data_IF_412113465177
#
_entry.id   IF_412113465177
#
_cell.length_a   1.000
_cell.length_b   1.000
_cell.length_c   1.000
_cell.angle_alpha   90.00
_cell.angle_beta   90.00
_cell.angle_gamma   90.00
#
_symmetry.space_group_name_H-M   'P 1'
#
loop_
_entity.id
_entity.type
_entity.pdbx_description
1 polymer ?
#
# COMPACT_ATOMS: atom_id res chain seq x y z
N UNK A 1 7.69 18.69 14.90
CA UNK A 1 7.42 18.07 13.93
C UNK A 1 7.25 17.01 14.58
N UNK A 2 6.38 15.97 14.55
CA UNK A 2 6.50 14.69 15.38
C UNK A 2 6.99 13.88 15.42
N UNK A 3 8.13 13.50 13.97
CA UNK A 3 9.05 12.53 13.99
C UNK A 3 10.11 13.57 15.30
N UNK A 4 10.89 14.60 14.73
CA UNK A 4 11.74 15.46 15.51
C UNK A 4 11.72 15.19 17.08
N UNK A 5 10.43 15.65 17.25
CA UNK A 5 9.92 15.76 18.46
C UNK A 5 9.85 14.47 19.32
N UNK A 6 10.17 13.03 18.64
CA UNK A 6 10.49 11.96 19.22
C UNK A 6 11.61 10.93 18.80
N UNK A 7 12.53 11.99 18.58
CA UNK A 7 14.56 11.60 18.14
C UNK A 7 14.19 10.93 17.01
N UNK A 8 13.49 11.27 15.74
CA UNK A 8 13.27 10.55 14.74
C UNK A 8 13.95 11.69 13.77
N UNK A 9 14.65 11.23 12.32
CA UNK A 9 15.52 12.10 12.03
C UNK A 9 13.69 12.47 10.81
N UNK A 10 13.77 13.69 10.84
CA UNK A 10 13.13 14.56 10.35
C UNK A 10 12.77 15.06 9.13
N UNK A 11 13.96 14.25 8.11
CA UNK A 11 14.01 14.93 6.66
C UNK A 11 13.26 13.96 5.80
N UNK A 12 12.05 14.67 5.21
CA UNK A 12 11.10 13.95 4.47
C UNK A 12 11.17 14.41 3.02
N UNK A 13 11.07 13.24 1.60
CA UNK A 13 11.24 14.04 0.72
C UNK A 13 9.96 13.62 -0.05
N UNK A 14 9.10 14.06 -0.78
CA UNK A 14 8.28 13.99 -1.72
C UNK A 14 8.24 14.36 -2.77
N UNK A 15 8.25 13.10 -3.61
CA UNK A 15 8.37 13.09 -5.10
C UNK A 15 6.66 13.62 -5.29
N UNK A 16 7.02 14.13 -6.61
CA UNK A 16 5.74 15.13 -6.59
C UNK A 16 5.01 13.99 -8.43
N UNK A 17 3.82 13.65 -8.22
CA UNK A 17 3.06 12.28 -9.12
C UNK A 17 3.58 12.80 -10.53
N UNK A 18 4.20 11.65 -11.29
CA UNK A 18 4.57 11.78 -12.68
C UNK A 18 4.33 10.39 -13.35
N UNK A 19 4.82 10.36 -14.36
CA UNK A 19 4.85 8.92 -15.18
C UNK A 19 5.76 8.12 -14.60
N UNK A 20 6.06 7.12 -15.06
CA UNK A 20 7.36 5.52 -14.41
C UNK A 20 8.81 6.18 -14.82
N UNK A 21 9.02 6.92 -15.67
CA UNK A 21 10.42 7.62 -15.50
C UNK A 21 10.56 8.65 -14.59
N UNK A 22 9.79 9.65 -14.33
CA UNK A 22 9.73 10.91 -13.49
C UNK A 22 9.95 10.26 -11.92
N UNK A 23 9.24 9.24 -11.73
CA UNK A 23 9.76 8.75 -10.65
C UNK A 23 10.22 7.78 -10.42
N UNK A 24 10.62 6.79 -11.49
CA UNK A 24 12.25 6.52 -11.73
C UNK A 24 13.46 7.14 -11.44
N UNK A 25 13.54 8.34 -11.97
CA UNK A 25 14.46 9.31 -11.89
C UNK A 25 14.88 9.90 -10.50
N UNK A 26 13.41 10.23 -9.58
CA UNK A 26 13.59 10.47 -8.35
C UNK A 26 14.00 9.21 -7.27
N UNK A 27 13.73 8.26 -7.61
CA UNK A 27 14.04 6.94 -7.10
C UNK A 27 15.32 6.95 -7.09
N UNK A 28 16.22 6.67 -8.50
CA UNK A 28 17.63 6.78 -8.79
C UNK A 28 18.38 7.53 -7.47
N UNK A 29 17.92 9.18 -7.85
CA UNK A 29 18.71 10.43 -7.29
C UNK A 29 18.31 10.06 -5.76
N UNK A 30 17.31 9.14 -5.13
CA UNK A 30 17.34 9.45 -3.91
C UNK A 30 18.32 7.93 -3.30
N UNK A 31 18.71 6.86 -4.14
CA UNK A 31 19.40 6.16 -3.69
C UNK A 31 20.78 6.25 -4.06
N UNK A 32 21.67 7.66 -4.67
CA UNK A 32 22.63 8.09 -4.41
C UNK A 32 23.06 9.07 -3.88
N UNK A 33 21.93 10.02 -3.14
CA UNK A 33 22.27 11.41 -2.90
C UNK A 33 22.22 10.25 -1.05
N UNK A 34 21.43 9.44 -0.66
CA UNK A 34 21.43 8.98 0.43
C UNK A 34 22.43 8.15 1.40
N UNK A 35 23.39 7.75 -0.40
CA UNK A 35 24.05 6.47 -0.68
C UNK A 35 22.61 5.23 0.60
N UNK A 36 21.76 4.70 0.01
CA UNK A 36 20.98 3.72 0.08
C UNK A 36 21.58 2.11 0.15
N UNK A 37 21.41 1.62 1.29
CA UNK A 37 22.02 -0.18 1.39
C UNK A 37 20.50 -0.63 1.13
N UNK A 38 19.14 -0.07 1.57
CA UNK A 38 17.93 -0.91 1.79
C UNK A 38 16.84 0.08 0.95
N UNK A 39 16.24 -0.50 0.69
CA UNK A 39 14.62 0.45 0.31
C UNK A 39 13.48 -0.49 0.81
N UNK A 40 12.31 0.17 1.37
CA UNK A 40 11.06 -0.38 1.70
C UNK A 40 10.04 -0.28 1.38
N UNK A 41 9.41 -0.14 0.67
CA UNK A 41 7.54 0.43 0.26
C UNK A 41 6.91 -0.40 1.05
N UNK A 42 6.29 0.95 1.11
CA UNK A 42 4.84 0.97 2.89
C UNK A 42 3.47 1.48 1.95
N UNK A 43 2.61 0.43 2.07
CA UNK A 43 1.39 0.95 1.24
C UNK A 43 0.58 0.65 2.53
N UNK A 44 -0.64 1.65 2.56
CA UNK A 44 -2.08 1.58 3.79
C UNK A 44 -3.13 0.82 2.98
N UNK A 45 -2.60 -0.25 2.00
CA UNK A 45 -3.45 -0.98 1.72
C UNK A 45 -3.48 -2.09 1.33
N UNK A 46 -3.36 -2.90 0.51
CA UNK A 46 -3.40 -4.54 -0.22
C UNK A 46 -3.54 -4.27 -1.45
N UNK A 47 -4.01 -2.97 -2.57
CA UNK A 47 -4.01 -3.55 -4.00
C UNK A 47 -2.31 -3.32 -4.30
N UNK A 48 -1.39 -3.18 -3.53
CA UNK A 48 0.14 -3.41 -3.68
C UNK A 48 0.59 -4.46 -4.79
N UNK A 49 -0.33 -5.86 -3.96
CA UNK A 49 -0.35 -7.40 -4.66
C UNK A 49 -1.23 -7.37 -5.67
N UNK A 50 -2.09 -6.95 -6.62
CA UNK A 50 -2.85 -6.60 -7.56
C UNK A 50 -2.10 -6.72 -8.86
N UNK A 51 -1.86 -8.12 -9.34
CA UNK A 51 -0.69 -8.30 -10.82
C UNK A 51 -1.31 -7.62 -11.87
N UNK A 52 -2.84 -7.41 -12.17
CA UNK A 52 -3.35 -6.67 -13.39
C UNK A 52 -4.84 -7.65 -13.68
N UNK A 53 -4.98 -8.88 -13.65
CA UNK A 53 -6.04 -9.73 -13.82
C UNK A 53 -6.87 -10.13 -13.23
N UNK A 54 -6.95 -9.42 -12.10
CA UNK A 54 -8.06 -9.81 -10.89
C UNK A 54 -9.35 -8.56 -11.24
N UNK A 55 -10.32 -8.91 -10.78
CA UNK A 55 -11.45 -8.20 -10.43
C UNK A 55 -11.79 -6.92 -10.42
N UNK A 56 -10.85 -6.63 -9.31
CA UNK A 56 -10.49 -4.78 -9.03
C UNK A 56 -9.53 -4.63 -8.99
N UNK A 57 -8.62 -3.91 -8.83
CA UNK A 57 -7.10 -3.59 -8.53
C UNK A 57 -6.91 -2.42 -7.85
N UNK A 58 -7.97 -1.70 -7.15
CA UNK A 58 -7.65 -0.63 -6.07
C UNK A 58 -7.14 0.52 -7.05
N UNK A 59 -6.56 0.87 -6.25
CA UNK A 59 -5.77 2.78 -6.96
C UNK A 59 -4.39 1.95 -7.50
N UNK A 60 -3.92 1.47 -8.84
CA UNK A 60 -2.67 0.82 -8.53
C UNK A 60 -1.80 2.31 -9.17
N UNK A 61 -2.31 2.83 -9.83
CA UNK A 61 -1.40 4.04 -10.31
C UNK A 61 0.02 4.42 -9.42
N UNK A 62 -0.19 4.73 -8.47
CA UNK A 62 0.81 4.74 -7.79
C UNK A 62 1.34 4.28 -7.24
N UNK A 63 1.31 3.23 -6.23
CA UNK A 63 1.55 1.92 -5.99
C UNK A 63 2.79 1.09 -7.10
N UNK A 64 2.45 0.98 -8.29
CA UNK A 64 2.72 0.03 -9.50
C UNK A 64 4.21 1.17 -9.96
N UNK A 65 3.96 2.37 -9.77
CA UNK A 65 5.29 3.17 -10.86
C UNK A 65 6.07 3.41 -9.63
N UNK A 66 5.57 3.52 -8.34
CA UNK A 66 6.70 3.73 -7.46
C UNK A 66 7.28 2.00 -6.78
N UNK A 67 6.66 1.18 -7.38
CA UNK A 67 7.28 -0.29 -6.89
C UNK A 67 7.88 -0.61 -8.15
N UNK A 68 7.84 -0.62 -9.24
CA UNK A 68 8.66 -0.78 -10.62
C UNK A 68 9.93 0.23 -10.45
N UNK A 69 9.53 1.43 -10.05
CA UNK A 69 10.92 1.96 -10.26
C UNK A 69 12.03 1.62 -8.46
N UNK A 70 11.35 1.50 -7.64
CA UNK A 70 12.15 0.93 -6.63
C UNK A 70 12.65 -1.02 -7.44
N UNK A 71 12.45 -1.10 -8.01
CA UNK A 71 12.50 -2.46 -8.95
C UNK A 71 13.73 -2.61 -9.82
N UNK A 72 13.85 -1.06 -10.24
CA UNK A 72 15.29 -0.64 -11.17
C UNK A 72 16.74 -0.47 -10.22
N UNK A 73 16.34 -0.68 -8.65
CA UNK A 73 17.34 -0.19 -7.72
C UNK A 73 18.64 -1.40 -8.11
N UNK A 74 19.90 -0.91 -7.99
CA UNK A 74 20.81 -1.97 -7.76
C UNK A 74 21.39 -1.46 -5.96
N UNK A 75 19.93 -2.28 -4.72
CA UNK A 75 20.11 -2.27 -3.35
C UNK A 75 20.39 -3.49 -3.02
N UNK A 76 20.80 -4.13 -2.16
CA UNK A 76 21.32 -4.90 -1.41
C UNK A 76 19.77 -6.17 -1.03
N UNK A 77 18.71 -4.97 -0.73
CA UNK A 77 17.81 -5.07 0.23
C UNK A 77 16.40 -4.47 -0.01
N UNK A 78 15.69 -4.93 -1.08
CA UNK A 78 14.29 -4.40 -1.18
C UNK A 78 13.01 -4.86 -0.90
N UNK A 79 12.96 -4.60 0.27
CA UNK A 79 11.34 -5.33 0.46
C UNK A 79 10.08 -4.47 0.10
N UNK A 80 9.06 -5.08 0.22
CA UNK A 80 7.36 -4.35 -0.07
C UNK A 80 6.89 -4.72 0.73
N UNK A 81 6.04 -3.55 1.65
CA UNK A 81 5.17 -3.94 3.28
C UNK A 81 3.58 -3.65 2.65
N UNK A 82 3.11 -4.26 2.83
CA UNK A 82 1.46 -3.78 3.01
C UNK A 82 0.49 -4.20 4.42
N UNK A 83 -0.43 -2.73 4.48
CA UNK A 83 -1.42 -2.91 5.72
C UNK A 83 -2.50 -2.71 5.58
N UNK A 84 -3.11 -2.71 6.63
CA UNK A 84 -4.99 -2.52 6.53
C UNK A 84 -5.68 -3.72 5.66
N UNK A 85 -5.56 -4.85 5.44
CA UNK A 85 -6.70 -5.74 4.83
C UNK A 85 -7.69 -5.44 4.53
N UNK A 86 -8.31 -5.08 3.83
CA UNK A 86 -9.20 -4.54 3.50
C UNK A 86 -10.24 -3.25 3.10
N UNK A 87 -9.10 -2.08 3.79
CA UNK A 87 -9.60 -1.06 3.17
C UNK A 87 -9.63 -1.08 1.80
N UNK A 88 -9.39 -1.38 1.42
CA UNK A 88 -9.30 -1.08 -0.16
C UNK A 88 -10.57 -1.92 -0.82
N UNK A 89 -11.11 -2.11 -0.15
CA UNK A 89 -12.82 -2.90 -1.03
C UNK A 89 -13.57 -2.41 -1.75
N UNK A 90 -13.77 -1.06 -0.89
CA UNK A 90 -14.41 0.66 -1.58
C UNK A 90 -13.91 0.75 -3.12
N UNK A 91 -12.47 0.16 -3.28
CA UNK A 91 -11.89 0.44 -4.74
C UNK A 91 -11.95 -0.55 -5.49
N UNK A 92 -12.70 -1.52 -5.08
CA UNK A 92 -12.44 -2.64 -5.73
C UNK A 92 -11.41 -3.96 -5.73
N UNK A 93 -11.07 -4.03 -4.39
CA UNK A 93 -9.97 -5.18 -4.15
C UNK A 93 -10.27 -6.09 -3.68
N UNK A 94 -10.40 -7.34 -4.62
CA UNK A 94 -10.93 -8.82 -3.96
C UNK A 94 -10.38 -9.18 -3.07
N UNK A 95 -10.40 -9.31 -1.51
CA UNK A 95 -9.35 -10.25 -0.27
C UNK A 95 -9.41 -11.48 -1.12
N UNK A 96 -9.77 -12.18 -1.39
CA UNK A 96 -9.92 -13.39 -1.98
C UNK A 96 -8.70 -13.40 -3.13
N UNK A 97 -8.56 -12.76 -3.67
CA UNK A 97 -7.16 -12.29 -4.60
C UNK A 97 -6.12 -12.11 -4.15
N UNK A 98 -6.11 -11.29 -3.12
CA UNK A 98 -5.01 -10.78 -2.46
C UNK A 98 -4.31 -12.07 -1.61
N UNK A 99 -5.34 -12.35 -0.91
CA UNK A 99 -5.01 -14.12 -0.41
C UNK A 99 -4.25 -15.04 -0.94
N UNK A 100 -4.82 -15.46 -2.02
CA UNK A 100 -4.22 -15.78 -3.84
C UNK A 100 -2.70 -15.59 -3.74
N UNK A 101 -2.45 -14.04 -3.93
CA UNK A 101 -1.51 -13.48 -4.60
C UNK A 101 -0.37 -13.69 -2.80
N UNK A 102 -0.82 -13.87 -2.14
CA UNK A 102 0.33 -13.71 -0.79
C UNK A 102 0.53 -14.78 -0.92
N UNK A 103 -0.22 -15.90 -1.39
CA UNK A 103 -0.25 -17.71 -1.18
C UNK A 103 1.07 -18.31 -2.77
N UNK A 104 0.74 -17.29 -3.51
CA UNK A 104 1.58 -16.97 -5.12
C UNK A 104 3.21 -17.06 -4.61
N UNK A 105 3.55 -15.78 -3.72
CA UNK A 105 4.45 -15.24 -3.33
C UNK A 105 5.25 -15.92 -2.70
N UNK A 106 4.15 -16.72 -1.59
CA UNK A 106 4.78 -17.64 -0.62
C UNK A 106 5.47 -19.13 -1.47
N UNK A 107 4.52 -19.57 -2.12
CA UNK A 107 5.22 -20.63 -2.82
C UNK A 107 6.88 -20.35 -3.56
N UNK A 108 6.67 -19.04 -4.06
CA UNK A 108 7.62 -18.80 -4.49
C UNK A 108 9.16 -18.66 -3.33
N UNK A 109 9.02 -18.49 -2.10
CA UNK A 109 10.06 -18.03 -0.77
C UNK A 109 9.95 -16.75 -0.99
N UNK A 110 9.10 -15.90 -1.58
CA UNK A 110 9.40 -14.16 -1.85
C UNK A 110 8.48 -13.98 -0.19
N UNK A 111 7.63 -14.35 0.55
CA UNK A 111 7.08 -13.93 1.68
C UNK A 111 7.94 -14.05 2.69
N UNK A 112 7.85 -12.95 3.06
CA UNK A 112 8.58 -13.15 4.62
C UNK A 112 7.75 -12.65 5.60
N UNK A 113 6.89 -12.98 5.68
CA UNK A 113 5.82 -13.35 6.68
C UNK A 113 4.87 -12.22 7.21
N UNK A 114 4.40 -12.36 8.41
CA UNK A 114 3.35 -11.55 8.91
C UNK A 114 3.42 -11.17 10.61
N UNK A 115 3.11 -9.56 10.99
CA UNK A 115 2.88 -9.58 12.62
C UNK A 115 1.61 -8.49 12.49
N UNK A 116 1.16 -8.60 13.85
CA UNK A 116 0.28 -7.37 14.04
C UNK A 116 0.64 -6.24 14.44
N UNK A 117 0.08 -5.05 14.62
CA UNK A 117 0.55 -4.06 15.05
C UNK A 117 -0.47 -4.51 16.63
N UNK A 118 0.19 -4.51 17.69
CA UNK A 118 -0.65 -4.52 18.91
C UNK A 118 0.36 -3.42 19.92
N UNK A 119 -1.25 -2.66 20.84
CA UNK A 119 -0.76 -1.52 21.73
C UNK A 119 0.10 -2.19 22.81
N UNK A 120 0.86 -1.43 23.78
CA UNK A 120 1.60 -1.91 24.53
C UNK A 120 3.01 -2.10 23.22
N UNK A 121 3.46 -2.70 22.13
CA UNK A 121 4.63 -2.59 21.63
C UNK A 121 4.82 -1.16 21.21
N UNK A 122 6.35 -0.96 22.02
CA UNK A 122 6.94 0.63 21.28
C UNK A 122 6.46 1.45 19.70
N UNK A 123 6.58 0.28 18.80
CA UNK A 123 6.83 1.01 17.65
C UNK A 123 4.93 0.80 17.42
N UNK A 124 4.04 0.12 18.21
CA UNK A 124 2.61 0.65 17.54
C UNK A 124 2.10 1.80 18.67
N UNK A 125 2.47 1.86 19.69
CA UNK A 125 2.25 3.15 20.54
C UNK A 125 2.79 4.20 19.75
N UNK A 126 4.31 4.23 19.06
CA UNK A 126 4.59 5.63 18.46
C UNK A 126 3.34 5.46 17.29
N UNK A 127 3.00 4.60 16.35
CA UNK A 127 2.31 4.41 15.55
C UNK A 127 1.07 5.19 15.27
N UNK A 128 0.26 4.43 17.25
CA UNK A 128 -1.07 5.47 17.22
C UNK A 128 -0.80 6.62 17.76
N UNK A 129 0.05 7.35 18.65
CA UNK A 129 0.59 8.33 18.72
C UNK A 129 0.91 9.83 17.50
N UNK A 130 1.11 9.11 16.43
CA UNK A 130 1.48 9.82 15.28
C UNK A 130 0.39 9.92 14.49
N UNK A 131 -0.66 9.09 14.11
CA UNK A 131 -1.66 9.09 13.49
C UNK A 131 -2.50 9.81 14.38
N UNK A 132 -2.89 9.82 15.87
CA UNK A 132 -3.55 11.07 16.17
C UNK A 132 -2.65 12.48 16.26
N UNK A 133 -1.60 12.47 16.15
CA UNK A 133 -1.11 13.99 16.05
C UNK A 133 -1.48 14.19 14.84
N UNK A 134 -0.96 13.54 13.61
CA UNK A 134 -1.56 14.18 11.92
C UNK A 134 -3.01 14.36 11.87
N UNK A 135 -3.73 13.47 12.80
CA UNK A 135 -5.27 13.88 12.17
C UNK A 135 -5.61 14.78 12.78
N UNK A 136 -5.71 15.40 13.79
CA UNK A 136 -5.79 16.79 14.62
C UNK A 136 -5.33 18.05 14.27
N UNK A 137 -4.73 18.14 12.98
CA UNK A 137 -3.79 18.73 12.57
C UNK A 137 -4.50 18.97 10.98
N UNK A 138 -4.71 18.15 10.49
CA UNK A 138 -5.03 17.54 8.77
C UNK A 138 -7.02 17.48 9.33
N UNK A 139 -7.65 18.75 9.93
CA UNK A 139 -9.13 18.43 10.45
C UNK A 139 -10.04 18.73 9.08
N UNK A 140 -10.65 17.70 8.65
CA UNK A 140 -11.78 17.32 7.29
C UNK A 140 -10.57 16.53 6.21
N UNK A 141 -9.25 16.19 6.35
CA UNK A 141 -8.59 15.75 5.79
C UNK A 141 -7.38 14.39 6.31
N UNK A 142 -8.28 14.27 7.42
CA UNK A 142 -7.70 12.86 8.30
C UNK A 142 -7.94 11.63 7.68
N UNK A 143 -6.85 10.99 7.27
CA UNK A 143 -6.84 9.71 6.51
C UNK A 143 -7.55 8.28 7.19
N UNK A 144 -8.65 7.93 6.30
CA UNK A 144 -9.34 7.05 6.53
C UNK A 144 -8.52 5.49 7.17
N UNK A 145 -7.51 5.17 5.80
CA UNK A 145 -7.28 4.53 6.10
C UNK A 145 -5.96 4.21 7.39
N UNK A 146 -5.13 5.26 8.16
CA UNK A 146 -5.01 4.93 8.72
C UNK A 146 -5.84 4.91 10.10
N UNK A 147 -6.57 5.70 10.32
CA UNK A 147 -7.79 5.80 10.89
C UNK A 147 -8.19 4.04 11.22
N UNK A 148 -8.56 3.76 9.78
CA UNK A 148 -9.23 2.37 10.03
C UNK A 148 -7.94 1.28 10.37
N UNK A 149 -6.60 1.39 10.17
CA UNK A 149 -5.85 0.10 10.73
C UNK A 149 -5.90 0.73 12.75
N UNK A 150 -6.01 1.57 12.61
CA UNK A 150 -6.08 2.19 14.32
C UNK A 150 -6.56 1.66 14.95
N UNK A 151 -8.00 1.85 14.71
CA UNK A 151 -9.29 1.02 15.12
C UNK A 151 -9.04 -0.48 15.33
N UNK A 152 -8.68 -0.91 14.15
CA UNK A 152 -8.86 -2.12 14.21
C UNK A 152 -7.56 -2.49 15.49
N UNK A 153 -6.12 -1.91 15.35
CA UNK A 153 -5.11 -2.49 16.74
C UNK A 153 -5.69 -1.91 17.72
N UNK A 154 -7.00 -1.34 18.05
CA UNK A 154 -7.42 -1.03 19.20
C UNK A 154 -8.50 -2.02 19.24
N UNK A 155 -8.58 -3.15 18.98
CA UNK A 155 -9.61 -3.88 18.58
C UNK A 155 -10.77 -3.66 18.47
N UNK A 156 -11.23 -2.38 17.63
CA UNK A 156 -12.77 -1.83 17.22
C UNK A 156 -13.48 -3.10 15.96
N UNK A 157 -14.35 -2.99 15.50
CA UNK A 157 -15.14 -4.15 15.11
C UNK A 157 -16.10 -3.54 14.29
N UNK A 158 -16.39 -4.25 12.73
CA UNK A 158 -17.91 -3.82 12.35
C UNK A 158 -17.77 -2.61 11.76
N UNK A 159 -18.70 -1.91 11.85
CA UNK A 159 -19.17 -0.36 10.85
C UNK A 159 -19.02 0.71 12.36
N UNK A 160 -17.57 0.88 12.59
CA UNK A 160 -16.52 1.42 13.74
C UNK A 160 -16.09 2.73 13.10
N UNK A 161 -16.48 4.27 13.65
CA UNK A 161 -16.05 4.91 12.72
C UNK A 161 -15.50 6.50 14.17
N UNK A 162 -14.30 5.78 14.41
CA UNK A 162 -13.46 6.81 14.79
C UNK A 162 -13.29 8.62 14.27
N UNK A 163 -13.77 8.61 13.25
CA UNK A 163 -13.61 9.87 12.49
C UNK A 163 -14.48 10.45 12.05
N UNK A 164 -15.17 11.97 11.96
CA UNK A 164 -16.42 12.43 11.89
C UNK A 164 -16.84 12.33 10.79
N UNK A 165 -15.90 12.18 9.59
CA UNK A 165 -16.24 12.51 8.28
C UNK A 165 -16.43 11.22 7.62
N UNK A 166 -16.09 10.08 8.29
CA UNK A 166 -16.70 9.00 7.37
C UNK A 166 -18.06 8.41 7.77
N UNK A 167 -18.40 8.69 9.46
CA UNK A 167 -19.59 8.83 9.98
C UNK A 167 -20.78 10.14 9.01
N UNK A 168 -20.24 10.87 9.02
CA UNK A 168 -21.28 12.13 8.48
C UNK A 168 -21.58 11.45 6.89
N UNK A 169 -20.79 10.86 6.29
CA UNK A 169 -21.09 9.92 5.01
C UNK A 169 -22.16 9.38 4.73
N UNK A 170 -22.06 8.21 6.40
CA UNK A 170 -23.05 7.22 5.92
C UNK A 170 -22.50 6.32 5.58
N UNK A 171 -20.98 6.20 4.96
CA UNK A 171 -20.51 4.58 4.22
C UNK A 171 -20.52 3.65 5.21
N UNK A 172 -20.47 2.48 5.36
CA UNK A 172 -20.78 1.57 6.25
C UNK A 172 -19.00 1.02 6.38
N UNK A 173 -18.71 1.23 7.42
CA UNK A 173 -17.48 0.77 7.53
C UNK A 173 -16.98 -0.87 7.75
N UNK A 174 -15.97 -1.28 7.53
CA UNK A 174 -15.76 -3.11 8.67
C UNK A 174 -14.51 -3.10 9.14
N UNK A 175 -14.48 -2.30 9.71
CA UNK A 175 -12.94 -2.27 10.75
C UNK A 175 -13.09 -4.66 11.16
N UNK A 176 -11.67 -4.59 11.13
CA UNK A 176 -11.05 -5.87 11.02
C UNK A 176 -10.03 -6.06 11.78
N UNK A 177 -9.64 -7.21 12.39
CA UNK A 177 -8.53 -7.50 12.78
C UNK A 177 -7.41 -7.59 11.74
N UNK A 178 -7.91 -8.49 10.90
CA UNK A 178 -6.52 -8.21 10.23
C UNK A 178 -6.18 -7.07 9.28
N UNK A 179 -7.10 -6.01 9.35
CA UNK A 179 -6.48 -4.32 8.89
C UNK A 179 -5.09 -3.72 9.78
N UNK A 180 -5.02 -4.81 11.01
CA UNK A 180 -3.65 -4.30 11.75
C UNK A 180 -2.68 -5.72 11.76
N UNK A 181 -2.55 -6.01 10.75
CA UNK A 181 -1.62 -6.73 9.97
C UNK A 181 -1.20 -6.21 9.05
N UNK A 182 0.55 -6.46 9.03
CA UNK A 182 1.41 -6.18 8.23
C UNK A 182 2.21 -7.46 7.79
N UNK A 183 1.98 -6.94 6.36
CA UNK A 183 2.62 -8.35 5.51
C UNK A 183 3.85 -7.78 4.69
N UNK A 184 5.07 -8.71 4.91
CA UNK A 184 6.52 -8.37 4.20
C UNK A 184 6.69 -9.24 3.17
N UNK A 185 7.15 -8.61 2.12
CA UNK A 185 7.16 -9.78 0.65
C UNK A 185 8.71 -9.07 0.02
N UNK A 186 9.43 -9.86 -0.61
CA UNK A 186 10.51 -9.47 -1.81
C UNK A 186 10.07 -8.44 -2.26
N UNK A 187 10.29 -7.61 -2.74
CA UNK A 187 9.94 -6.48 -3.78
C UNK A 187 9.86 -6.78 -5.35
N UNK A 188 11.45 -7.15 -5.91
CA UNK A 188 11.38 -7.98 -6.46
C UNK A 188 10.46 -8.85 -7.24
N UNK A 189 9.82 -9.42 -6.69
CA UNK A 189 9.22 -11.01 -6.79
C UNK A 189 7.81 -10.26 -6.73
N UNK A 190 7.59 -9.32 -6.13
CA UNK A 190 5.88 -8.30 -6.26
C UNK A 190 6.30 -7.84 -7.69
N UNK A 191 7.50 -7.21 -7.91
CA UNK A 191 6.96 -6.45 -9.30
C UNK A 191 7.25 -7.20 -10.49
N UNK A 192 7.91 -8.29 -10.76
CA UNK A 192 7.93 -9.21 -11.60
C UNK A 192 6.28 -9.91 -11.47
N UNK A 193 5.63 -10.04 -10.97
CA UNK A 193 4.45 -9.99 -11.05
C UNK A 193 3.50 -9.08 -11.82
N UNK A 194 3.99 -7.82 -11.69
CA UNK A 194 3.11 -6.57 -12.75
C UNK A 194 2.88 -7.51 -14.20
N UNK A 195 1.92 -7.61 -13.97
CA UNK A 195 1.34 -7.91 -16.09
C UNK A 195 1.65 -6.79 -17.26
N UNK A 196 1.20 -5.97 -16.53
CA UNK A 196 0.91 -4.44 -17.43
C UNK A 196 2.47 -3.69 -17.39
N UNK A 197 3.06 -4.17 -16.55
CA UNK A 197 4.36 -3.65 -16.42
C UNK A 197 4.89 -3.11 -17.75
N UNK A 198 5.05 -3.86 -18.84
CA UNK A 198 5.48 -2.91 -20.14
C UNK A 198 4.86 -2.28 -21.21
N UNK A 199 3.30 -2.58 -20.59
CA UNK A 199 2.31 -1.41 -21.11
C UNK A 199 2.88 0.23 -20.57
N UNK A 200 2.57 -0.02 -19.09
CA UNK A 200 2.63 1.28 -18.73
C UNK A 200 4.59 2.10 -19.36
N UNK A 201 5.35 1.50 -19.68
CA UNK A 201 6.31 1.47 -19.40
C UNK A 201 6.88 3.21 -20.29
N UNK A 202 5.71 3.67 -20.98
CA UNK A 202 6.33 4.15 -21.81
C UNK A 202 5.10 5.77 -21.46
N UNK A 203 4.47 5.39 -20.47
CA UNK A 203 3.49 6.83 -20.02
C UNK A 203 4.68 7.80 -19.76
N UNK A 204 3.94 9.12 -19.36
CA UNK A 204 4.42 10.44 -18.86
C UNK A 204 3.63 10.76 -17.88
N UNK A 205 2.42 10.35 -18.22
CA UNK A 205 1.74 10.79 -16.82
C UNK A 205 1.17 10.07 -16.23
N UNK A 206 0.39 10.13 -14.46
CA UNK A 206 -0.57 9.23 -14.01
C UNK A 206 -1.68 9.16 -14.58
N UNK A 207 -2.39 9.92 -15.64
CA UNK A 207 -3.63 9.71 -16.57
C UNK A 207 -3.20 8.94 -17.30
N UNK A 208 -1.84 8.59 -18.26
CA UNK A 208 -1.63 7.70 -19.55
C UNK A 208 -1.23 6.25 -18.38
N UNK A 209 -0.42 5.81 -17.18
CA UNK A 209 -0.65 5.11 -16.62
C UNK A 209 -2.14 4.54 -16.42
N UNK A 210 -2.78 4.97 -15.90
CA UNK A 210 -4.09 4.58 -15.76
C UNK A 210 -4.83 4.14 -17.18
N UNK A 211 -4.71 4.90 -18.33
CA UNK A 211 -5.20 4.45 -19.41
C UNK A 211 -4.59 3.29 -19.93
N UNK A 212 -3.61 2.91 -19.67
CA UNK A 212 -2.29 2.11 -20.38
C UNK A 212 -2.85 0.96 -19.34
N UNK A 213 -3.04 0.68 -17.89
CA UNK A 213 -3.95 -0.43 -17.34
C UNK A 213 -5.06 -0.62 -17.92
N UNK A 214 -6.01 0.19 -18.41
CA UNK A 214 -7.31 -0.30 -18.59
C UNK A 214 -7.49 -0.69 -19.81
N UNK A 215 -6.37 -0.13 -20.64
CA UNK A 215 -6.21 -0.87 -22.14
C UNK A 215 -5.54 -2.42 -22.04
N UNK A 216 -4.83 -2.43 -21.39
CA UNK A 216 -4.31 -4.19 -20.75
C UNK A 216 -5.30 -4.48 -20.90
N UNK A 217 -6.19 -4.50 -19.71
CA UNK A 217 -7.27 -4.99 -18.57
C UNK A 217 -8.53 -5.49 -20.12
N UNK A 218 -8.76 -4.35 -21.28
CA UNK A 218 -9.31 -4.68 -22.09
C UNK A 218 -9.27 -6.49 -23.23
N UNK A 219 -7.81 -6.28 -22.86
CA UNK A 219 -7.25 -6.98 -24.22
C UNK A 219 -6.87 -8.88 -23.44
N UNK A 220 -7.16 -8.66 -21.88
CA UNK A 220 -7.34 -9.89 -21.11
C UNK A 220 -8.71 -11.03 -20.64
N UNK A 221 -8.50 -12.16 -20.33
CA UNK A 221 -9.41 -12.68 -19.44
C UNK A 221 -9.29 -12.20 -17.88
N UNK A 222 -10.56 -11.48 -17.05
CA UNK A 222 -10.32 -11.10 -15.85
C UNK A 222 -10.59 -12.66 -15.07
N UNK A 223 -10.38 -12.13 -13.61
CA UNK A 223 -10.84 -12.99 -12.98
C UNK A 223 -11.97 -12.93 -11.96
N UNK A 224 -13.13 -13.25 -12.02
CA UNK A 224 -14.44 -13.13 -10.87
C UNK A 224 -13.67 -13.36 -9.90
N UNK A 225 -14.64 -12.34 -8.97
CA UNK A 225 -14.33 -11.73 -7.44
C UNK A 225 -14.80 -13.47 -7.15
N UNK A 226 -13.92 -13.76 -5.96
CA UNK A 226 -14.67 -14.50 -5.18
C UNK A 226 -14.71 -13.99 -3.89
N UNK A 227 -15.39 -14.81 -2.94
CA UNK A 227 -15.82 -14.91 -1.87
C UNK A 227 -14.69 -15.76 -0.62
N UNK A 228 -14.26 -15.28 0.71
CA UNK A 228 -13.82 -16.06 1.21
C UNK A 228 -14.76 -16.95 2.03
N UNK A 229 -14.61 -17.91 2.27
CA UNK A 229 -15.61 -19.24 3.06
C UNK A 229 -15.94 -18.84 4.10
N UNK A 230 -17.06 -18.91 4.54
CA UNK A 230 -17.86 -18.45 5.97
C UNK A 230 -17.07 -19.48 7.19
#
# INVERSE_FOLDING_TARGET
MWLRDHGYPDRVFAIRKGGPADIRAAYAWLARELSLDAIVLVDGGTDLLMTGDEAGLGTPVEDVTSLLAAHTLDLPVKLAVCVGFGVDTYHGVCHAHFLENVAALSKSGAYHGVFALLPGIAATDAWLDAVDWVQRRTPGRESIVCASITDAARGEYGDHHSLTRTRAKGAELFINPLMSMVWGFDLDAVADRVLYRHDIAHATTPFEVAAAIEAFRDHIPLRPRRTIPA
#
